data_IF_288429405954
#
_entry.id   IF_288429405954
#
_cell.length_a   1.000
_cell.length_b   1.000
_cell.length_c   1.000
_cell.angle_alpha   90.00
_cell.angle_beta   90.00
_cell.angle_gamma   90.00
#
_symmetry.space_group_name_H-M   'P 1'
#
loop_
_entity.id
_entity.type
_entity.pdbx_description
1 polymer ?
#
# COMPACT_ATOMS: atom_id res chain seq x y z
N UNK A 1 -1.29 -20.33 -7.15
CA UNK A 1 -2.64 -19.41 -7.64
C UNK A 1 -2.31 -19.93 -8.75
N UNK A 2 -4.06 -20.64 -9.61
CA UNK A 2 -3.88 -20.93 -11.26
C UNK A 2 -4.38 -19.21 -11.71
N UNK A 3 -3.53 -19.14 -13.18
CA UNK A 3 -3.26 -18.13 -13.72
C UNK A 3 -3.13 -18.03 -15.37
N UNK A 4 -3.58 -17.25 -16.08
CA UNK A 4 -3.57 -17.51 -17.32
C UNK A 4 -2.51 -17.97 -17.92
N UNK A 5 -1.67 -17.50 -17.17
CA UNK A 5 0.07 -18.67 -17.63
C UNK A 5 0.23 -19.90 -17.00
N UNK A 6 -0.85 -20.60 -16.34
CA UNK A 6 -0.63 -21.81 -15.66
C UNK A 6 -0.48 -21.38 -14.20
N UNK A 7 0.08 -22.56 -12.84
CA UNK A 7 -0.39 -22.03 -11.64
C UNK A 7 1.42 -21.34 -11.54
N UNK A 8 0.94 -20.03 -10.83
CA UNK A 8 2.14 -19.23 -10.45
C UNK A 8 2.01 -18.65 -8.81
N UNK A 9 3.36 -18.31 -8.33
CA UNK A 9 3.35 -17.91 -6.53
C UNK A 9 2.76 -17.06 -7.02
N UNK A 10 1.94 -16.10 -5.93
CA UNK A 10 1.11 -14.80 -5.96
C UNK A 10 1.80 -13.79 -4.65
N UNK A 11 1.97 -13.20 -4.83
CA UNK A 11 1.82 -12.37 -3.00
C UNK A 11 1.35 -10.74 -3.57
N UNK A 12 0.99 -10.10 -2.53
CA UNK A 12 0.28 -8.98 -1.93
C UNK A 12 0.90 -7.89 -1.54
N UNK A 13 1.37 -6.96 -1.98
CA UNK A 13 1.89 -5.80 -1.71
C UNK A 13 1.75 -4.56 -1.03
N UNK A 14 -0.12 -4.88 -0.70
CA UNK A 14 -0.78 -3.97 -0.45
C UNK A 14 -2.08 -4.78 0.29
N UNK A 15 -2.31 -4.87 1.34
CA UNK A 15 -3.37 -5.01 2.24
C UNK A 15 -3.48 -4.10 3.28
N UNK A 16 -4.62 -3.54 3.84
CA UNK A 16 -4.45 -2.18 4.94
C UNK A 16 -5.30 -3.88 5.77
N UNK A 17 -4.69 -3.13 7.04
CA UNK A 17 -4.84 -4.23 8.51
C UNK A 17 -5.59 -3.26 9.47
N UNK A 18 -6.91 -3.38 8.93
CA UNK A 18 -7.89 -2.27 9.74
C UNK A 18 -7.93 -3.17 10.80
N UNK A 19 -7.32 -2.98 11.57
CA UNK A 19 -7.32 -3.30 13.66
C UNK A 19 -9.05 -2.88 13.91
N UNK A 20 -8.79 -3.55 15.33
CA UNK A 20 -9.77 -2.96 16.58
C UNK A 20 -9.80 -1.23 16.63
N UNK A 21 -8.35 -0.96 16.53
CA UNK A 21 -7.60 0.12 17.10
C UNK A 21 -7.82 1.64 15.51
N UNK A 22 -7.48 0.83 14.34
CA UNK A 22 -8.45 1.60 13.42
C UNK A 22 -9.41 2.14 13.61
N UNK A 23 -10.99 0.65 13.55
CA UNK A 23 -12.34 1.71 13.78
C UNK A 23 -12.46 2.09 14.93
N UNK A 24 -12.15 2.07 16.21
CA UNK A 24 -11.74 3.06 17.56
C UNK A 24 -11.83 3.95 16.71
N UNK A 25 -10.38 4.80 16.46
CA UNK A 25 -10.17 6.20 15.77
C UNK A 25 -11.47 6.90 14.91
N UNK A 26 -11.92 5.78 14.53
CA UNK A 26 -13.28 6.05 13.17
C UNK A 26 -14.34 6.79 14.13
N UNK A 27 -14.79 5.81 15.55
CA UNK A 27 -15.57 6.08 16.11
C UNK A 27 -15.41 7.15 17.14
N UNK A 28 -14.19 7.11 17.61
CA UNK A 28 -14.22 8.49 18.28
C UNK A 28 -13.81 9.90 17.00
N UNK A 29 -13.19 10.06 15.76
CA UNK A 29 -14.03 10.99 14.85
C UNK A 29 -15.53 11.26 14.41
N UNK A 30 -16.16 9.97 15.06
CA UNK A 30 -17.67 10.03 14.47
C UNK A 30 -18.48 10.37 16.13
N UNK A 31 -17.97 10.38 16.67
CA UNK A 31 -18.30 10.54 18.54
C UNK A 31 -19.55 9.84 18.56
N UNK A 32 -19.29 8.48 18.19
CA UNK A 32 -19.98 7.28 18.21
C UNK A 32 -19.70 5.76 18.66
N UNK A 33 -20.21 5.00 19.59
CA UNK A 33 -19.91 3.53 20.19
C UNK A 33 -19.55 3.04 18.46
N UNK A 34 -18.22 2.17 19.03
CA UNK A 34 -17.33 1.71 18.25
C UNK A 34 -18.21 0.51 17.39
N UNK A 35 -19.29 -0.28 18.09
CA UNK A 35 -20.51 -1.08 17.94
C UNK A 35 -21.60 -0.50 17.02
N UNK A 36 -21.40 0.95 16.67
CA UNK A 36 -22.67 1.07 15.86
C UNK A 36 -21.88 1.46 14.79
N UNK A 37 -20.81 1.46 14.49
CA UNK A 37 -20.37 1.10 13.03
C UNK A 37 -20.32 -0.14 11.87
N UNK A 38 -20.39 -0.50 12.47
CA UNK A 38 -20.61 -2.64 11.82
C UNK A 38 -22.27 -2.36 10.61
N UNK A 39 -23.57 -1.32 11.53
CA UNK A 39 -24.61 -1.55 10.71
C UNK A 39 -24.32 -0.68 9.52
N UNK A 40 -23.30 0.35 9.91
CA UNK A 40 -23.21 1.37 9.05
C UNK A 40 -22.36 1.32 7.82
N UNK A 41 -21.56 0.28 8.06
CA UNK A 41 -20.29 -0.12 7.11
C UNK A 41 -21.12 -1.59 6.24
N UNK A 42 -21.86 -2.55 6.91
CA UNK A 42 -22.02 -3.50 6.53
C UNK A 42 -20.43 -4.20 6.83
N UNK A 43 -19.26 -3.90 7.32
CA UNK A 43 -18.11 -4.21 7.55
C UNK A 43 -18.16 -5.55 9.08
N UNK A 44 -17.42 -6.50 9.42
CA UNK A 44 -17.03 -6.96 10.68
C UNK A 44 -16.21 -6.33 11.66
N UNK A 45 -16.65 -5.78 12.31
CA UNK A 45 -15.16 -4.85 13.46
C UNK A 45 -14.89 -6.06 13.82
N UNK A 46 -13.16 -6.25 14.16
CA UNK A 46 -12.54 -7.38 14.34
C UNK A 46 -12.26 -6.92 15.81
N UNK A 47 -12.57 -7.84 16.48
CA UNK A 47 -12.16 -7.84 17.94
C UNK A 47 -11.25 -6.77 18.57
N UNK A 48 -10.48 -6.93 19.93
CA UNK A 48 -9.04 -6.32 20.13
C UNK A 48 -8.10 -7.18 20.13
N UNK A 49 -8.33 -8.89 20.38
CA UNK A 49 -7.30 -9.59 19.85
C UNK A 49 -6.46 -9.32 17.97
N UNK A 50 -5.61 -9.21 17.93
CA UNK A 50 -4.69 -8.97 16.64
C UNK A 50 -4.53 -9.97 16.63
N UNK A 51 -4.07 -11.18 16.71
CA UNK A 51 -3.76 -12.55 16.79
C UNK A 51 -5.19 -13.22 15.65
N UNK A 52 -6.40 -13.29 16.41
CA UNK A 52 -7.60 -13.52 15.23
C UNK A 52 -7.58 -12.83 14.09
N UNK A 53 -7.54 -11.65 14.20
CA UNK A 53 -7.43 -10.66 12.97
C UNK A 53 -6.32 -11.07 11.80
N UNK A 54 -4.76 -11.69 12.45
CA UNK A 54 -4.05 -11.86 11.72
C UNK A 54 -4.44 -13.52 10.88
N UNK A 55 -5.11 -14.10 12.08
CA UNK A 55 -5.18 -15.44 11.39
C UNK A 55 -6.24 -15.61 10.36
N UNK A 56 -7.05 -14.99 10.26
CA UNK A 56 -8.66 -14.72 9.25
C UNK A 56 -7.77 -14.12 8.33
N UNK A 57 -6.85 -13.40 8.12
CA UNK A 57 -6.24 -12.71 7.10
C UNK A 57 -5.38 -14.00 6.38
N UNK A 58 -4.86 -14.89 6.78
CA UNK A 58 -3.84 -16.24 7.07
C UNK A 58 -4.66 -16.89 6.06
N UNK A 59 -6.10 -17.48 6.60
CA UNK A 59 -6.89 -18.00 6.26
C UNK A 59 -7.76 -17.31 4.92
N UNK A 60 -7.51 -16.23 4.63
CA UNK A 60 -8.43 -15.55 3.48
C UNK A 60 -6.89 -15.78 2.42
N UNK A 61 -5.77 -15.73 2.75
CA UNK A 61 -5.01 -15.82 1.93
C UNK A 61 -4.99 -17.09 1.33
N UNK A 62 -4.87 -18.24 2.41
CA UNK A 62 -4.68 -19.77 1.71
C UNK A 62 -5.52 -20.29 0.86
N UNK A 63 -7.17 -19.40 1.11
CA UNK A 63 -8.52 -20.16 0.21
C UNK A 63 -7.95 -19.11 -1.26
N UNK A 64 -7.15 -18.21 -1.41
CA UNK A 64 -6.87 -17.82 -2.77
C UNK A 64 -5.81 -18.15 -3.07
N UNK A 65 -4.82 -18.81 -1.97
CA UNK A 65 -3.45 -19.12 -3.15
C UNK A 65 -2.49 -18.24 -2.98
N UNK A 66 -2.57 -17.39 -1.97
CA UNK A 66 -1.68 -16.35 -1.82
C UNK A 66 -0.49 -16.68 -0.86
N UNK A 67 0.84 -16.59 -1.21
CA UNK A 67 1.83 -16.76 -0.36
C UNK A 67 2.61 -15.80 0.87
N UNK A 68 2.55 -15.07 0.12
CA UNK A 68 2.91 -13.43 1.03
C UNK A 68 1.73 -12.87 1.03
N UNK A 69 1.97 -11.63 2.19
CA UNK A 69 1.11 -9.93 1.85
C UNK A 69 1.99 -9.18 2.54
N UNK A 70 2.10 -7.98 2.28
CA UNK A 70 2.19 -6.56 2.61
C UNK A 70 1.22 -6.10 3.58
N UNK A 71 0.95 -6.01 5.29
CA UNK A 71 0.06 -5.57 6.01
C UNK A 71 0.37 -4.41 6.04
N UNK A 72 -0.86 -3.29 5.94
CA UNK A 72 -0.51 -1.78 5.98
C UNK A 72 -1.36 -1.42 7.59
N UNK A 73 -0.60 -1.22 8.65
CA UNK A 73 -1.23 -0.32 9.54
C UNK A 73 -1.61 1.00 8.78
N UNK A 74 -3.18 1.22 9.21
CA UNK A 74 -4.35 2.41 8.64
C UNK A 74 -4.29 3.48 9.10
N UNK A 75 -3.61 3.79 10.22
CA UNK A 75 -3.87 4.79 11.24
C UNK A 75 -2.75 4.98 12.07
N UNK A 76 -2.23 5.68 11.93
CA UNK A 76 -0.83 6.49 12.73
C UNK A 76 -0.91 6.35 14.16
N UNK A 77 0.35 5.69 14.78
CA UNK A 77 0.52 4.94 15.97
C UNK A 77 -0.46 3.43 16.18
N UNK A 78 -0.56 3.16 14.98
CA UNK A 78 -1.45 1.43 15.14
C UNK A 78 -0.03 0.61 14.59
N UNK A 79 0.70 0.57 14.84
CA UNK A 79 2.03 -0.55 14.16
C UNK A 79 1.87 -1.54 14.65
N UNK A 80 1.77 -1.56 16.57
CA UNK A 80 1.81 -2.73 17.32
C UNK A 80 0.90 -3.66 16.81
N UNK A 81 -0.16 -3.37 16.41
CA UNK A 81 -1.17 -4.65 15.89
C UNK A 81 -0.10 -5.04 14.56
N UNK A 82 0.03 -4.30 13.65
CA UNK A 82 1.04 -4.95 12.59
C UNK A 82 1.88 -5.88 12.60
N UNK A 83 3.18 -5.39 14.53
CA UNK A 83 4.06 -5.94 14.49
C UNK A 83 3.74 -7.20 15.55
N UNK A 84 2.57 -7.38 16.05
CA UNK A 84 1.84 -8.74 16.29
C UNK A 84 1.54 -9.82 15.52
N UNK A 85 0.69 -8.91 14.18
CA UNK A 85 0.61 -10.14 13.59
C UNK A 85 1.81 -10.66 12.46
N UNK A 86 2.81 -9.87 12.47
CA UNK A 86 3.71 -10.27 11.99
C UNK A 86 4.80 -11.40 12.19
N UNK A 87 4.79 -11.13 13.78
CA UNK A 87 5.68 -11.98 14.35
C UNK A 87 4.65 -13.15 14.24
N UNK A 88 3.51 -13.17 14.55
CA UNK A 88 2.70 -14.67 15.04
C UNK A 88 2.48 -15.50 13.93
N UNK A 89 2.90 -14.36 12.33
CA UNK A 89 3.14 -15.15 11.29
C UNK A 89 4.07 -14.67 10.33
N UNK A 90 5.10 -14.73 10.38
CA UNK A 90 6.52 -13.97 9.77
C UNK A 90 6.53 -14.70 8.22
N UNK A 91 6.45 -15.64 8.41
CA UNK A 91 6.48 -16.25 6.82
C UNK A 91 5.35 -15.97 5.91
N UNK A 92 4.49 -14.96 6.20
CA UNK A 92 3.08 -14.77 5.42
C UNK A 92 2.93 -13.32 5.48
N UNK A 93 3.33 -12.47 6.22
CA UNK A 93 3.22 -11.06 6.33
C UNK A 93 4.58 -10.63 6.28
N UNK A 94 4.91 -9.07 5.56
CA UNK A 94 5.38 -7.99 5.71
C UNK A 94 5.23 -7.17 6.13
N UNK A 95 5.10 -6.07 7.26
CA UNK A 95 4.59 -5.03 7.90
C UNK A 95 4.97 -3.96 7.58
N UNK A 96 3.85 -2.78 7.25
CA UNK A 96 4.01 -1.43 7.37
C UNK A 96 3.24 -0.42 8.04
N UNK A 97 3.69 0.54 8.22
CA UNK A 97 3.41 1.20 9.26
C UNK A 97 2.61 3.08 8.41
N UNK A 98 1.54 3.07 9.01
CA UNK A 98 1.32 4.95 8.66
C UNK A 98 1.89 5.95 9.54
N UNK A 99 2.56 6.35 8.95
CA UNK A 99 3.66 7.65 9.88
C UNK A 99 2.67 9.28 9.08
N UNK A 100 2.77 10.12 10.29
CA UNK A 100 2.54 11.06 9.74
C UNK A 100 3.66 12.03 10.82
N UNK A 101 4.05 12.54 10.06
CA UNK A 101 5.84 13.14 10.07
C UNK A 101 5.25 14.68 11.11
N UNK A 102 3.72 15.15 11.23
CA UNK A 102 3.44 16.28 12.18
C UNK A 102 3.02 15.83 13.47
N UNK A 103 3.36 14.44 13.69
CA UNK A 103 2.76 14.04 15.17
C UNK A 103 3.96 14.33 16.00
N UNK A 104 3.53 14.18 17.38
CA UNK A 104 4.69 14.89 18.37
C UNK A 104 5.94 14.16 18.56
N UNK A 105 5.32 12.60 18.62
CA UNK A 105 6.61 11.62 18.81
C UNK A 105 6.74 10.48 17.48
N UNK A 106 6.36 11.17 16.20
CA UNK A 106 6.74 10.37 15.19
C UNK A 106 7.89 9.80 15.26
N UNK A 107 9.04 10.78 15.34
CA UNK A 107 10.50 9.84 15.07
C UNK A 107 11.08 8.77 16.06
N UNK A 108 10.26 8.85 17.55
CA UNK A 108 10.52 7.72 18.34
C UNK A 108 9.38 6.70 17.80
N UNK A 109 8.04 6.81 17.41
CA UNK A 109 7.27 5.90 17.00
C UNK A 109 8.05 5.18 15.62
N UNK A 110 8.61 5.62 14.70
CA UNK A 110 9.32 4.79 13.71
C UNK A 110 10.31 4.27 14.20
N UNK A 111 11.45 4.44 15.34
CA UNK A 111 12.45 4.06 15.52
C UNK A 111 12.33 2.74 16.48
N UNK A 112 11.36 3.00 17.50
CA UNK A 112 10.64 1.70 17.71
C UNK A 112 10.30 0.77 16.62
N UNK A 113 9.51 0.51 15.81
CA UNK A 113 8.78 -0.18 15.39
C UNK A 113 10.10 -0.67 14.21
N UNK A 114 10.69 0.29 13.50
CA UNK A 114 12.18 -0.29 12.82
C UNK A 114 12.76 -1.30 13.83
N UNK A 115 13.15 -0.84 15.02
CA UNK A 115 13.98 -1.63 15.62
C UNK A 115 13.54 -3.06 16.31
N UNK A 116 11.95 -3.22 15.98
CA UNK A 116 11.29 -4.25 16.65
C UNK A 116 11.78 -5.34 15.20
N UNK A 117 11.89 -4.94 14.35
CA UNK A 117 12.38 -5.91 13.03
C UNK A 117 11.07 -6.27 12.21
N UNK A 118 10.31 -6.02 12.43
CA UNK A 118 9.22 -6.79 12.08
C UNK A 118 7.98 -5.76 11.12
N UNK A 119 8.41 -4.35 11.46
CA UNK A 119 7.87 -3.16 10.21
C UNK A 119 9.32 -2.93 9.48
N UNK A 120 9.00 -3.00 8.33
CA UNK A 120 10.02 -3.07 7.04
C UNK A 120 9.28 -1.74 6.05
N UNK A 121 8.38 -1.19 6.33
CA UNK A 121 8.18 0.23 5.38
C UNK A 121 7.23 1.26 6.28
N UNK A 122 7.78 1.95 5.52
CA UNK A 122 6.89 3.56 6.18
C UNK A 122 5.61 4.17 4.88
N UNK A 123 4.82 4.20 5.47
CA UNK A 123 3.69 4.99 4.49
C UNK A 123 3.08 6.07 5.10
N UNK A 124 4.08 6.94 3.82
CA UNK A 124 3.69 8.50 3.92
C UNK A 124 2.34 9.02 3.60
N UNK A 125 1.53 9.91 3.58
CA UNK A 125 0.55 10.19 2.79
C UNK A 125 -0.03 11.62 2.79
N UNK A 126 0.77 12.25 2.44
CA UNK A 126 1.00 13.91 2.32
C UNK A 126 -0.19 14.42 2.15
N UNK A 127 -1.20 14.18 0.83
CA UNK A 127 -2.32 14.49 1.05
C UNK A 127 -3.29 14.94 2.40
N UNK A 128 -2.84 13.28 3.07
CA UNK A 128 -3.92 12.94 4.30
C UNK A 128 -3.89 14.09 4.96
N UNK A 129 -2.29 14.02 5.47
CA UNK A 129 -1.54 14.70 6.77
C UNK A 129 -1.07 16.18 6.52
N UNK A 130 -1.97 16.14 5.38
CA UNK A 130 -1.53 18.36 5.05
C UNK A 130 -0.18 18.67 4.83
N UNK A 131 1.06 17.59 4.16
CA UNK A 131 2.00 18.24 4.81
C UNK A 131 3.26 18.09 3.20
N UNK A 132 4.13 19.15 3.05
CA UNK A 132 5.22 17.87 1.78
C UNK A 132 6.07 16.89 2.02
N UNK A 133 6.31 16.16 1.12
CA UNK A 133 7.36 15.31 1.43
C UNK A 133 8.95 15.24 1.09
N UNK A 134 8.78 16.88 0.92
CA UNK A 134 10.02 17.36 1.31
C UNK A 134 10.44 18.09 2.73
N UNK A 135 9.59 18.06 3.30
CA UNK A 135 9.15 18.65 4.56
C UNK A 135 10.35 18.12 5.16
N UNK A 136 11.29 18.68 6.32
CA UNK A 136 12.10 18.54 7.24
C UNK A 136 11.77 16.97 7.90
N UNK A 137 10.67 17.12 8.93
CA UNK A 137 9.80 16.29 9.58
C UNK A 137 10.01 14.78 9.08
N UNK A 138 9.15 15.08 7.45
CA UNK A 138 9.60 14.04 6.65
C UNK A 138 11.15 13.21 6.55
N UNK A 139 11.78 14.23 6.07
CA UNK A 139 12.98 14.44 6.17
C UNK A 139 13.97 13.13 7.46
N UNK A 140 13.56 13.60 8.64
CA UNK A 140 13.94 12.89 9.61
C UNK A 140 13.13 11.43 9.82
N UNK A 141 11.79 11.22 9.43
CA UNK A 141 11.66 9.83 9.62
C UNK A 141 12.64 9.07 8.23
N UNK A 142 12.60 9.67 7.38
CA UNK A 142 13.34 9.02 5.79
C UNK A 142 14.97 8.32 6.81
N UNK A 143 15.24 10.03 6.84
CA UNK A 143 17.11 9.44 7.79
C UNK A 143 17.03 7.78 8.47
N UNK A 144 15.83 7.82 9.47
CA UNK A 144 15.53 6.38 9.68
C UNK A 144 15.64 5.14 9.53
N UNK A 145 14.39 5.42 7.93
CA UNK A 145 14.49 4.70 7.40
C UNK A 145 15.71 4.17 6.19
N UNK A 146 16.64 5.37 6.33
CA UNK A 146 17.86 4.62 5.82
C UNK A 146 18.73 4.35 6.22
N UNK A 147 18.81 4.18 7.00
CA UNK A 147 19.46 3.99 8.67
C UNK A 147 19.94 2.36 8.88
N UNK A 148 18.44 1.92 8.32
CA UNK A 148 18.05 0.07 8.38
C UNK A 148 18.00 -0.30 6.78
N UNK A 149 18.71 -0.94 6.29
CA UNK A 149 18.57 -1.45 5.85
C UNK A 149 17.43 -2.42 5.13
N UNK A 150 16.84 -2.32 3.66
CA UNK A 150 15.34 -3.25 3.46
C UNK A 150 14.43 -2.83 3.85
N UNK A 151 14.29 -0.96 4.38
CA UNK A 151 13.17 -0.17 4.51
C UNK A 151 12.77 0.22 3.07
N UNK A 152 11.31 -0.07 3.41
CA UNK A 152 10.56 0.84 2.19
C UNK A 152 10.34 1.88 2.84
N UNK A 153 9.92 3.10 1.83
CA UNK A 153 9.13 4.47 1.86
C UNK A 153 8.13 4.32 0.64
N UNK A 154 6.78 3.92 1.26
CA UNK A 154 5.42 3.98 0.56
C UNK A 154 4.90 5.19 0.69
N UNK A 155 4.53 5.85 -0.52
CA UNK A 155 4.30 7.75 -1.13
C UNK A 155 3.04 7.37 -1.16
N UNK A 156 2.03 7.52 -0.53
CA UNK A 156 0.58 7.74 -1.81
C UNK A 156 0.81 9.33 -2.17
N UNK A 157 0.68 8.88 -3.70
CA UNK A 157 0.07 9.87 -4.53
C UNK A 157 -1.07 9.97 -5.23
N UNK A 158 -1.80 11.33 -5.65
CA UNK A 158 -3.00 11.32 -6.50
C UNK A 158 -3.80 11.29 -5.95
N UNK A 159 -4.68 10.92 -6.53
CA UNK A 159 -6.23 11.10 -5.69
C UNK A 159 -6.56 10.33 -4.42
N UNK A 160 -6.78 10.69 -3.62
CA UNK A 160 -7.32 10.01 -2.13
C UNK A 160 -8.53 9.91 -1.61
N UNK A 161 -8.82 8.84 -1.71
CA UNK A 161 -10.57 8.39 -1.54
C UNK A 161 -10.44 7.73 -0.26
N UNK A 162 -11.01 8.00 0.92
CA UNK A 162 -11.18 6.59 1.59
C UNK A 162 -12.49 6.68 2.08
N UNK A 163 -12.55 5.47 1.71
CA UNK A 163 -14.23 4.86 1.39
C UNK A 163 -15.17 4.83 2.69
N UNK A 164 -14.26 4.03 3.48
CA UNK A 164 -14.88 3.88 5.02
C UNK A 164 -14.89 5.47 5.55
N UNK A 165 -14.55 6.55 5.30
CA UNK A 165 -14.82 7.72 5.90
C UNK A 165 -16.25 8.30 5.42
N UNK A 166 -16.08 7.98 3.92
CA UNK A 166 -17.56 8.78 2.86
C UNK A 166 -18.74 8.07 3.33
N UNK A 167 -18.70 6.30 4.00
CA UNK A 167 -19.53 5.54 4.33
C UNK A 167 -19.96 6.11 5.89
N UNK A 168 -19.24 6.62 6.59
CA UNK A 168 -19.60 7.28 8.11
C UNK A 168 -19.96 8.29 7.96
N UNK A 169 -19.79 9.19 6.64
CA UNK A 169 -20.08 10.34 7.16
C UNK A 169 -18.98 11.52 7.62
N UNK A 170 -18.01 10.99 7.65
CA UNK A 170 -16.80 11.92 8.17
C UNK A 170 -16.01 12.57 6.81
N UNK A 171 -15.78 14.10 7.69
CA UNK A 171 -14.88 14.53 6.26
C UNK A 171 -13.60 14.32 5.70
N UNK A 172 -13.07 14.10 4.90
CA UNK A 172 -12.17 14.03 4.44
C UNK A 172 -11.42 15.27 4.00
N UNK A 173 -10.81 15.96 4.90
CA UNK A 173 -10.06 16.87 4.69
C UNK A 173 -8.74 17.15 3.50
N UNK A 174 -8.23 16.35 2.79
CA UNK A 174 -7.39 15.92 2.65
C UNK A 174 -6.42 17.09 1.27
N UNK A 175 -5.16 17.33 1.18
CA UNK A 175 -4.74 18.38 0.40
C UNK A 175 -4.11 17.95 -0.21
N UNK A 176 -4.57 18.28 -1.95
CA UNK A 176 -4.04 17.63 -2.91
C UNK A 176 -2.60 18.17 -3.47
N UNK A 177 -2.55 19.71 -3.43
CA UNK A 177 -1.51 20.26 -3.65
C UNK A 177 -0.15 19.40 -2.91
N UNK A 178 -0.20 18.28 -2.05
CA UNK A 178 1.08 17.47 -1.60
C UNK A 178 1.09 16.11 -1.94
N UNK A 179 -0.34 15.75 -3.38
CA UNK A 179 0.01 14.41 -3.73
C UNK A 179 0.48 14.56 -5.29
N UNK A 180 1.18 15.20 -5.49
CA UNK A 180 2.07 15.36 -6.61
C UNK A 180 3.12 14.08 -6.79
N UNK A 181 3.37 13.05 -7.56
CA UNK A 181 4.34 12.19 -7.56
C UNK A 181 6.10 13.03 -8.30
N UNK A 182 6.01 14.17 -8.87
CA UNK A 182 7.35 14.63 -8.96
C UNK A 182 8.05 15.49 -7.95
N UNK A 183 7.29 15.66 -6.30
CA UNK A 183 7.68 16.05 -5.23
C UNK A 183 8.17 15.37 -4.97
N UNK A 184 8.28 13.66 -5.18
CA UNK A 184 9.23 12.84 -4.50
C UNK A 184 10.82 12.97 -5.25
N UNK A 185 11.14 13.59 -6.80
CA UNK A 185 11.76 13.37 -7.16
C UNK A 185 13.32 13.64 -6.78
N UNK A 186 13.23 14.92 -5.92
CA UNK A 186 14.13 15.37 -4.94
C UNK A 186 14.63 14.57 -3.87
N UNK A 187 13.76 14.62 -3.08
CA UNK A 187 13.79 12.78 -1.92
C UNK A 187 14.25 11.64 -2.65
N UNK A 188 14.11 10.78 -3.49
CA UNK A 188 14.43 9.79 -4.25
C UNK A 188 15.64 9.68 -4.73
N UNK A 189 16.57 11.12 -5.01
CA UNK A 189 17.68 11.26 -5.69
C UNK A 189 18.77 11.75 -4.07
N UNK A 190 18.02 12.03 -3.40
CA UNK A 190 18.30 12.39 -1.77
C UNK A 190 18.91 10.99 -0.95
N UNK A 191 18.04 9.89 -1.26
CA UNK A 191 18.37 8.77 -0.68
C UNK A 191 17.96 7.42 -1.46
N UNK A 192 19.07 7.34 -2.09
CA UNK A 192 19.32 6.29 -3.31
C UNK A 192 19.45 4.97 -2.49
N UNK A 193 19.63 4.87 -2.01
CA UNK A 193 18.94 3.30 -1.03
C UNK A 193 17.80 3.10 -0.81
N UNK A 194 17.03 4.01 -0.40
CA UNK A 194 15.76 3.86 -0.20
C UNK A 194 14.85 3.51 -1.51
N UNK A 195 13.99 2.14 -1.13
CA UNK A 195 12.77 1.76 -1.98
C UNK A 195 12.01 2.80 -2.11
N UNK A 196 11.31 3.86 -3.09
CA UNK A 196 9.93 4.34 -2.81
C UNK A 196 9.06 3.68 -3.81
N UNK A 197 7.68 3.07 -3.35
CA UNK A 197 6.74 2.55 -3.90
C UNK A 197 6.03 3.59 -3.98
N UNK A 198 5.11 3.86 -4.87
CA UNK A 198 4.44 4.79 -5.30
C UNK A 198 2.55 4.34 -5.86
N UNK A 199 1.87 3.82 -5.25
CA UNK A 199 0.80 2.47 -5.11
C UNK A 199 -0.16 3.21 -5.90
N UNK A 200 -0.92 2.73 -6.57
CA UNK A 200 -2.32 2.86 -7.82
C UNK A 200 -1.50 3.09 -9.12
N UNK A 201 -0.85 3.57 -9.30
CA UNK A 201 0.25 3.69 -10.27
C UNK A 201 0.17 5.57 -10.14
N UNK A 202 0.20 6.09 -9.25
CA UNK A 202 0.23 7.41 -8.51
C UNK A 202 -1.05 7.86 -8.39
N UNK A 203 -2.29 6.89 -9.47
CA UNK A 203 -3.85 7.37 -8.66
C UNK A 203 -4.45 8.82 -9.49
N UNK A 204 -3.98 8.84 -10.81
CA UNK A 204 -4.41 9.66 -11.52
C UNK A 204 -3.24 10.94 -12.15
N UNK A 205 -2.06 10.61 -11.63
CA UNK A 205 -1.30 11.27 -11.80
C UNK A 205 0.30 10.42 -12.52
N UNK A 206 -0.56 9.32 -13.10
CA UNK A 206 0.12 8.60 -13.77
C UNK A 206 1.17 8.53 -15.07
N UNK A 207 0.86 9.31 -15.55
CA UNK A 207 2.22 10.41 -16.44
C UNK A 207 3.38 10.80 -15.43
N UNK A 208 3.13 11.61 -14.69
CA UNK A 208 3.97 12.08 -13.41
C UNK A 208 4.92 10.87 -12.93
N UNK A 209 4.42 9.80 -12.49
CA UNK A 209 4.67 8.89 -11.75
C UNK A 209 5.84 8.07 -12.59
N UNK A 210 5.30 8.07 -14.33
CA UNK A 210 5.91 7.23 -15.00
C UNK A 210 7.48 8.31 -15.27
N UNK A 211 7.33 9.45 -15.55
CA UNK A 211 8.60 10.56 -15.26
C UNK A 211 9.33 10.20 -14.24
N UNK A 212 9.03 10.15 -13.13
CA UNK A 212 9.59 9.76 -11.58
C UNK A 212 10.16 8.29 -11.87
N UNK A 213 9.38 7.21 -12.36
CA UNK A 213 10.40 6.18 -12.66
C UNK A 213 11.33 6.33 -13.97
N UNK A 214 11.58 6.79 -14.44
CA UNK A 214 12.27 7.23 -15.91
C UNK A 214 13.70 8.01 -15.12
N UNK A 215 13.74 8.56 -13.97
CA UNK A 215 14.65 9.38 -13.64
C UNK A 215 14.95 8.42 -12.54
N UNK A 216 14.67 8.10 -11.67
CA UNK A 216 14.87 7.96 -10.33
C UNK A 216 14.75 6.49 -10.24
N UNK A 217 16.08 5.38 -10.20
CA UNK A 217 15.91 3.67 -10.43
C UNK A 217 15.19 3.16 -8.97
N UNK A 218 15.32 3.95 -8.12
CA UNK A 218 15.05 3.45 -6.79
C UNK A 218 12.69 3.58 -6.74
N UNK A 219 12.80 3.90 -7.56
CA UNK A 219 10.89 3.90 -7.89
C UNK A 219 10.75 3.07 -8.26
N UNK A 220 9.18 2.41 -7.28
CA UNK A 220 8.44 1.44 -8.00
C UNK A 220 6.83 1.41 -8.10
N UNK A 221 6.32 1.33 -8.63
CA UNK A 221 4.97 1.23 -8.95
C UNK A 221 3.88 -0.06 -8.38
N UNK A 222 3.22 0.19 -7.13
CA UNK A 222 2.31 -0.48 -6.90
C UNK A 222 1.31 -0.56 -7.48
N UNK A 223 0.81 -1.72 -8.34
CA UNK A 223 -0.03 -1.81 -9.08
C UNK A 223 -2.10 -1.66 -8.53
N UNK A 224 -2.06 -1.82 -7.59
CA UNK A 224 -3.40 -2.12 -6.68
C UNK A 224 -4.37 -1.19 -6.93
N UNK A 225 -5.85 -1.46 -6.45
CA UNK A 225 -6.86 -0.71 -6.41
C UNK A 225 -7.65 -1.09 -7.41
N UNK A 226 -8.88 -0.89 -7.85
CA UNK A 226 -9.59 -0.37 -9.07
C UNK A 226 -9.31 0.20 -9.88
N UNK A 227 -8.24 0.96 -9.87
CA UNK A 227 -7.75 1.57 -11.02
C UNK A 227 -8.33 3.01 -11.20
N UNK A 228 -9.50 3.05 -10.65
CA UNK A 228 -10.90 4.06 -11.19
C UNK A 228 -10.38 5.55 -11.34
N UNK A 229 -9.40 5.89 -11.27
CA UNK A 229 -8.55 6.84 -11.70
C UNK A 229 -8.34 6.96 -12.95
N UNK A 230 -8.44 6.37 -13.39
CA UNK A 230 -8.10 6.54 -14.92
C UNK A 230 -8.94 6.77 -16.17
N UNK A 231 -10.52 6.81 -15.57
CA UNK A 231 -11.41 8.23 -15.76
C UNK A 231 -10.93 9.45 -15.00
N UNK A 232 -9.83 10.22 -14.97
CA UNK A 232 -9.39 11.38 -15.03
C UNK A 232 -8.70 11.73 -16.33
N UNK A 233 -8.81 10.81 -16.89
CA UNK A 233 -7.44 10.96 -17.92
C UNK A 233 -8.21 11.50 -19.42
N UNK A 234 -7.94 12.44 -20.23
CA UNK A 234 -8.09 12.80 -21.26
C UNK A 234 -8.69 12.01 -22.54
N UNK A 235 -8.19 10.57 -22.55
CA UNK A 235 -7.64 9.57 -23.50
C UNK A 235 -8.62 8.57 -23.15
N UNK A 236 -9.45 7.69 -23.50
CA UNK A 236 -9.64 6.29 -23.19
C UNK A 236 -8.84 5.72 -22.40
N UNK A 237 -7.94 5.22 -21.22
CA UNK A 237 -7.43 4.73 -20.87
C UNK A 237 -7.36 3.50 -20.16
N UNK A 238 -7.48 2.28 -20.61
CA UNK A 238 -7.25 1.13 -20.35
C UNK A 238 -6.42 0.21 -19.43
N UNK A 239 -6.26 -0.86 -18.70
CA UNK A 239 -5.51 -1.07 -17.81
C UNK A 239 -4.30 -2.04 -18.64
N UNK A 240 -4.72 -2.48 -19.60
CA UNK A 240 -3.71 -2.92 -20.86
C UNK A 240 -2.97 -1.76 -21.27
N UNK A 241 -3.17 -0.56 -21.11
CA UNK A 241 -2.83 0.47 -22.05
C UNK A 241 -1.54 1.25 -20.44
N UNK A 242 -2.20 1.34 -19.27
CA UNK A 242 -1.61 1.21 -18.42
C UNK A 242 0.05 0.30 -17.95
N UNK A 243 -0.45 -1.04 -18.12
CA UNK A 243 0.69 -1.95 -17.85
C UNK A 243 1.54 -2.10 -18.90
N UNK A 244 1.04 -1.57 -20.34
CA UNK A 244 2.39 -1.15 -21.14
C UNK A 244 2.98 -0.16 -21.11
N UNK A 245 2.30 0.98 -20.65
CA UNK A 245 3.42 1.92 -20.55
C UNK A 245 3.69 2.26 -19.20
N UNK A 246 3.76 1.33 -18.35
CA UNK A 246 4.65 0.94 -17.16
C UNK A 246 5.60 0.32 -17.50
N UNK A 247 5.43 -0.96 -18.29
CA UNK A 247 6.48 -1.87 -18.85
C UNK A 247 7.84 -0.90 -19.33
N UNK A 248 6.86 -0.30 -19.82
CA UNK A 248 7.87 0.39 -21.13
C UNK A 248 9.04 1.38 -20.31
N UNK A 249 8.16 1.85 -19.49
CA UNK A 249 9.08 3.09 -18.77
C UNK A 249 10.03 2.52 -17.27
N UNK A 250 9.33 1.93 -16.63
CA UNK A 250 9.22 1.22 -14.93
C UNK A 250 10.30 0.11 -15.53
N UNK A 251 10.12 -0.87 -16.64
CA UNK A 251 10.40 -2.16 -16.71
C UNK A 251 9.27 -3.20 -15.72
N UNK A 252 9.63 -4.18 -15.81
CA UNK A 252 9.33 -5.47 -14.90
C UNK A 252 9.40 -5.34 -14.10
N UNK A 253 10.90 -5.64 -13.34
CA UNK A 253 11.05 -5.31 -12.06
C UNK A 253 10.69 -4.50 -10.89
N UNK A 254 10.09 -3.33 -11.19
CA UNK A 254 9.56 -2.89 -10.74
C UNK A 254 7.93 -2.09 -10.54
N UNK A 255 7.47 -3.52 -10.86
CA UNK A 255 6.01 -3.26 -10.61
C UNK A 255 6.00 -4.48 -9.51
N UNK A 256 4.70 -4.21 -8.36
CA UNK A 256 4.34 -4.77 -7.55
C UNK A 256 3.36 -5.11 -7.46
N UNK A 257 2.52 -6.40 -7.79
CA UNK A 257 1.11 -6.50 -7.43
C UNK A 257 0.92 -6.28 -6.41
N UNK A 258 -0.81 -5.81 -6.40
CA UNK A 258 -1.21 -5.31 -4.78
C UNK A 258 -2.88 -5.50 -5.07
N UNK A 259 -3.59 -5.53 -4.28
CA UNK A 259 -5.08 -5.78 -4.06
C UNK A 259 -5.79 -4.53 -3.56
N UNK A 260 -5.26 -3.46 -2.81
CA UNK A 260 -5.70 -2.68 -1.58
C UNK A 260 -7.05 -3.47 -1.01
N UNK A 261 -7.07 -4.60 -0.25
CA UNK A 261 -7.83 -5.24 0.10
C UNK A 261 -7.64 -4.83 1.12
N UNK A 262 -8.96 -4.74 2.43
CA UNK A 262 -8.78 -3.93 3.73
C UNK A 262 -9.82 -4.46 4.80
N UNK A 263 -10.86 -5.11 4.11
CA UNK A 263 -11.70 -5.30 5.12
C UNK A 263 -12.82 -6.83 5.07
N UNK A 264 -13.42 -7.09 6.02
CA UNK A 264 -14.48 -8.65 6.06
C UNK A 264 -15.78 -8.15 5.85
N UNK A 265 -16.29 -8.80 5.21
CA UNK A 265 -16.20 -9.82 4.71
C UNK A 265 -16.03 -9.99 3.32
N UNK A 266 -15.30 -8.64 2.26
CA UNK A 266 -14.58 -8.97 1.24
C UNK A 266 -13.74 -9.76 1.19
N UNK A 267 -13.07 -9.72 2.38
CA UNK A 267 -11.74 -10.52 2.28
C UNK A 267 -10.29 -10.03 1.25
N UNK A 268 -9.91 -10.91 0.93
CA UNK A 268 -9.21 -10.59 -0.39
C UNK A 268 -9.57 -10.19 -2.05
N UNK A 269 -9.30 -9.22 -2.66
CA UNK A 269 -10.02 -8.83 -3.55
C UNK A 269 -9.74 -9.45 -4.97
N UNK A 270 -10.38 -10.70 -5.02
CA UNK A 270 -9.90 -11.41 -6.46
C UNK A 270 -10.22 -10.66 -7.49
N UNK A 271 -11.02 -9.64 -7.56
CA UNK A 271 -11.54 -9.25 -8.77
C UNK A 271 -10.14 -8.09 -9.45
N UNK A 272 -9.75 -7.71 -8.62
CA UNK A 272 -8.50 -6.79 -8.89
C UNK A 272 -7.31 -7.63 -9.76
N UNK A 273 -7.19 -8.56 -8.77
CA UNK A 273 -6.37 -9.88 -9.15
C UNK A 273 -6.61 -10.31 -10.45
N UNK A 274 -7.89 -10.66 -10.68
CA UNK A 274 -8.71 -11.29 -12.19
C UNK A 274 -8.38 -9.89 -13.55
N UNK A 275 -8.63 -8.90 -12.83
CA UNK A 275 -8.60 -7.50 -13.92
C UNK A 275 -7.10 -7.32 -14.51
N UNK A 276 -6.15 -7.51 -13.37
CA UNK A 276 -4.46 -7.40 -13.92
C UNK A 276 -4.24 -8.30 -14.41
N UNK A 277 -3.98 -9.43 -14.38
CA UNK A 277 -3.44 -10.90 -14.88
C UNK A 277 -4.19 -10.97 -16.37
N UNK A 278 -5.61 -10.57 -16.26
CA UNK A 278 -6.54 -10.89 -17.62
C UNK A 278 -5.64 -9.48 -18.72
N UNK A 279 -5.18 -8.20 -18.02
CA UNK A 279 -4.89 -7.12 -18.51
C UNK A 279 -2.74 -7.67 -19.06
N UNK A 280 -2.66 -7.91 -18.26
CA UNK A 280 -1.32 -8.71 -18.50
C UNK A 280 -1.00 -9.75 -19.66
N UNK A 281 -2.08 -10.85 -19.68
CA UNK A 281 -1.99 -11.68 -20.52
C UNK A 281 -2.45 -11.20 -21.73
N UNK A 282 -3.27 -10.08 -22.16
CA UNK A 282 -3.88 -9.92 -23.50
C UNK A 282 -2.52 -8.67 -23.79
N UNK A 283 -1.79 -8.02 -22.97
CA UNK A 283 -0.64 -7.77 -24.16
C UNK A 283 0.62 -7.77 -24.11
N UNK A 284 0.34 -9.88 -23.98
CA UNK A 284 1.60 -10.69 -24.42
C UNK A 284 2.47 -10.75 -23.48
N UNK A 285 2.52 -10.30 -21.61
CA UNK A 285 3.62 -10.49 -20.80
C UNK A 285 3.70 -12.10 -21.14
N UNK A 286 5.15 -12.44 -20.72
CA UNK A 286 5.36 -13.77 -20.44
C UNK A 286 5.27 -14.49 -19.25
N UNK A 287 5.04 -15.56 -19.28
CA UNK A 287 4.92 -16.43 -17.64
C UNK A 287 6.12 -15.51 -16.42
N UNK A 288 7.05 -15.62 -17.02
CA UNK A 288 8.36 -15.10 -16.21
C UNK A 288 8.10 -14.06 -15.90
N UNK A 289 7.80 -12.74 -16.84
CA UNK A 289 7.83 -11.29 -16.30
C UNK A 289 6.29 -11.43 -15.77
N UNK A 290 5.22 -12.38 -15.62
CA UNK A 290 4.05 -12.09 -14.69
C UNK A 290 4.72 -12.81 -13.58
N UNK A 291 5.37 -13.47 -13.24
CA UNK A 291 6.11 -14.45 -11.57
C UNK A 291 6.67 -13.13 -11.24
N UNK A 292 7.46 -12.54 -11.83
CA UNK A 292 8.26 -11.46 -11.37
C UNK A 292 7.16 -10.64 -10.40
N UNK A 293 6.64 -9.82 -12.05
CA UNK A 293 5.30 -8.71 -11.28
C UNK A 293 4.05 -9.64 -10.09
N UNK A 294 4.19 -10.54 -9.95
CA UNK A 294 2.71 -10.93 -8.99
C UNK A 294 3.52 -11.88 -7.61
N UNK A 295 5.10 -11.93 -7.56
CA UNK A 295 5.38 -12.31 -6.36
C UNK A 295 7.27 -11.59 -6.73
N UNK A 296 7.74 -12.35 -7.46
CA UNK A 296 9.58 -12.16 -7.13
C UNK A 296 10.15 -11.10 -6.59
N UNK A 297 9.23 -9.39 -7.08
CA UNK A 297 9.07 -8.19 -6.72
C UNK A 297 9.34 -7.93 -5.70
N UNK A 298 8.40 -8.39 -4.87
CA UNK A 298 7.87 -7.87 -3.49
C UNK A 298 9.01 -8.97 -2.65
N UNK A 299 9.75 -10.18 -3.30
CA UNK A 299 10.54 -10.92 -2.23
C UNK A 299 12.03 -9.76 -2.29
N UNK A 300 12.20 -9.23 -3.49
CA UNK A 300 13.48 -8.88 -4.25
C UNK A 300 13.56 -7.43 -3.08
N UNK A 301 12.08 -6.75 -3.00
CA UNK A 301 12.11 -5.71 -2.03
C UNK A 301 12.19 -5.24 -1.21
N UNK A 302 12.63 -6.54 -0.47
CA UNK A 302 12.90 -6.17 1.41
C UNK A 302 14.30 -7.13 1.42
N UNK A 303 15.34 -7.53 0.08
CA UNK A 303 16.57 -8.03 -0.07
C UNK A 303 17.59 -7.08 0.28
#
# INVERSE_FOLDING_TARGET
METPWGALPVSDAHIHFFSHRFFGALADQKKAPLRSLEPLLGWQIPGEDVEQLAAAWVQELDRHGISKAVLIASVPGDQDSVIAAVQKFPDRFFGYMMVNPAAPDAAGQVERALSSGHIRGLCFFPAMHCYSIQDERAGKLLDLAAAKPGTVAFVHCGVLSVGVRRKLGLPSLFDMRFSNPVDLHAVALRYPKIRFVVPHFGAGYFREALMLCDLCPNIYLDTSSSNSWMRYEEAHLDLRTVFRRALDVAGPKRLLFGTDSSFFPRGWNAAVFDAQTKALYEIGVTGEIACAILHDNLQQLFS
#
